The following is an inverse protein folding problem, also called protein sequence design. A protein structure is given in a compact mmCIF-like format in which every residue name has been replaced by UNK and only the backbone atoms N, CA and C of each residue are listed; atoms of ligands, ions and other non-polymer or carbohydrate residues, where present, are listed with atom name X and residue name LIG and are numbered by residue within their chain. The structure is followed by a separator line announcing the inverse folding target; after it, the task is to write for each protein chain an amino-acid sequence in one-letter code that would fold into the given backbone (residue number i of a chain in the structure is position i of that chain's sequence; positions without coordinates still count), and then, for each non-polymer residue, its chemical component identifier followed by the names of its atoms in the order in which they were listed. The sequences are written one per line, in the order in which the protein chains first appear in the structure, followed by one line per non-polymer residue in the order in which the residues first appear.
data_IF_871699154202
#
_entry.id   IF_871699154202
#
_cell.length_a   1.000
_cell.length_b   1.000
_cell.length_c   1.000
_cell.angle_alpha   90.00
_cell.angle_beta   90.00
_cell.angle_gamma   90.00
#
_symmetry.space_group_name_H-M   'P 1'
#
loop_
_entity.id
_entity.type
_entity.pdbx_description
1 polymer ?
#
# COMPACT_ATOMS: atom_id res chain seq x y z
N UNK A 1 14.47 5.54 -9.64
CA UNK A 1 15.31 4.57 -9.94
C UNK A 1 16.51 3.82 -8.97
N UNK A 2 17.16 5.32 -8.61
CA UNK A 2 17.96 4.90 -7.08
C UNK A 2 17.85 4.10 -6.12
N UNK A 3 16.38 4.27 -5.85
CA UNK A 3 15.86 3.96 -4.62
C UNK A 3 16.23 2.30 -4.79
N UNK A 4 15.74 1.64 -6.09
CA UNK A 4 15.76 0.71 -6.41
C UNK A 4 16.77 -0.59 -6.75
N UNK A 5 17.87 0.10 -6.83
CA UNK A 5 19.04 -0.31 -7.19
C UNK A 5 19.53 -0.95 -5.84
N UNK A 6 19.70 -0.10 -4.80
CA UNK A 6 20.28 -0.26 -2.85
C UNK A 6 19.25 -1.88 -2.81
N UNK A 7 18.47 -2.27 -3.45
CA UNK A 7 17.69 -4.16 -3.20
C UNK A 7 17.67 -4.75 -4.05
N UNK A 8 17.94 -4.45 -5.17
CA UNK A 8 18.38 -5.44 -6.19
C UNK A 8 19.78 -6.60 -6.27
N UNK A 9 19.41 -7.66 -6.64
CA UNK A 9 20.71 -8.38 -7.43
C UNK A 9 20.75 -8.79 -8.58
N UNK A 10 19.32 -8.64 -9.39
CA UNK A 10 19.04 -8.66 -10.62
C UNK A 10 18.18 -8.12 -11.49
N UNK A 11 18.67 -7.82 -12.72
CA UNK A 11 17.71 -7.30 -13.17
C UNK A 11 16.04 -7.29 -13.38
N UNK A 12 15.60 -8.60 -13.28
CA UNK A 12 14.41 -9.02 -12.93
C UNK A 12 13.78 -8.41 -12.04
N UNK A 13 14.63 -8.40 -10.87
CA UNK A 13 13.93 -7.75 -9.51
C UNK A 13 14.15 -6.32 -9.85
N UNK A 14 14.44 -5.45 -10.62
CA UNK A 14 14.52 -4.03 -11.52
C UNK A 14 13.58 -4.02 -11.44
N UNK A 15 12.99 -4.57 -12.56
CA UNK A 15 11.57 -4.42 -13.59
C UNK A 15 10.84 -4.80 -12.05
N UNK A 16 11.01 -5.82 -11.51
CA UNK A 16 9.07 -6.39 -9.89
C UNK A 16 8.97 -5.19 -9.32
N UNK A 17 10.84 -4.50 -9.05
CA UNK A 17 10.24 -2.98 -8.42
C UNK A 17 10.01 -1.94 -8.69
N UNK A 18 10.04 -1.96 -10.38
CA UNK A 18 10.03 -0.48 -10.74
C UNK A 18 8.60 -0.42 -11.39
N UNK A 19 8.08 -1.74 -11.80
CA UNK A 19 6.93 -1.98 -12.50
C UNK A 19 5.02 -1.25 -11.80
N UNK A 20 5.32 -1.11 -10.15
CA UNK A 20 4.08 -0.43 -9.73
C UNK A 20 4.54 1.26 -9.72
N UNK A 21 5.58 1.78 -10.36
CA UNK A 21 5.38 2.88 -11.04
C UNK A 21 5.24 3.69 -12.09
N UNK A 22 5.06 2.21 -13.01
CA UNK A 22 4.56 2.47 -14.28
C UNK A 22 3.49 1.83 -14.85
N UNK A 23 2.64 0.61 -14.34
CA UNK A 23 1.56 0.94 -13.64
C UNK A 23 0.53 1.28 -13.62
N UNK A 24 -0.82 1.74 -14.16
CA UNK A 24 -1.78 2.31 -13.37
C UNK A 24 -2.64 1.04 -12.61
N UNK A 25 -2.56 -0.02 -13.04
CA UNK A 25 -3.65 -1.38 -12.36
C UNK A 25 -2.14 -1.93 -11.56
N UNK A 26 -2.80 -2.45 -10.55
CA UNK A 26 -1.84 -3.02 -9.13
C UNK A 26 -2.76 -4.49 -9.33
N UNK A 27 -1.99 -5.72 -9.55
CA UNK A 27 -2.26 -6.89 -9.81
C UNK A 27 -1.61 -7.17 -7.95
N UNK A 28 -2.08 -8.11 -7.08
CA UNK A 28 -2.01 -8.20 -6.00
C UNK A 28 -1.49 -9.96 -5.92
N UNK A 29 -0.25 -9.93 -5.30
CA UNK A 29 0.47 -10.97 -5.07
C UNK A 29 -0.78 -12.03 -3.84
N UNK A 30 -0.99 -13.38 -4.49
CA UNK A 30 -2.10 -14.19 -3.37
C UNK A 30 -1.55 -14.19 -1.64
N UNK A 31 -0.25 -14.42 -1.81
CA UNK A 31 0.36 -13.96 -0.36
C UNK A 31 -0.34 -12.73 0.43
N UNK A 32 -0.60 -11.97 0.08
CA UNK A 32 -1.10 -10.18 0.22
C UNK A 32 -2.17 -10.06 0.55
N UNK A 33 -3.03 -11.23 -0.39
CA UNK A 33 -4.34 -11.33 -0.06
C UNK A 33 -4.66 -11.68 0.78
N UNK A 34 -4.11 -12.54 1.03
CA UNK A 34 -4.54 -13.89 2.47
C UNK A 34 -4.40 -13.24 3.69
N UNK A 35 -2.78 -12.95 3.59
CA UNK A 35 -2.86 -12.17 4.89
C UNK A 35 -2.85 -11.07 5.34
N UNK A 36 -3.31 -10.23 4.43
CA UNK A 36 -3.48 -8.79 4.97
C UNK A 36 -5.12 -8.44 4.42
N UNK A 37 -5.53 -8.87 3.74
CA UNK A 37 -7.03 -8.18 2.96
C UNK A 37 -8.34 -9.01 3.58
N UNK A 38 -8.10 -10.87 4.01
CA UNK A 38 -8.98 -11.55 4.32
C UNK A 38 -8.86 -10.99 5.97
N UNK A 39 -8.63 -9.85 6.32
CA UNK A 39 -8.56 -9.91 7.84
C UNK A 39 -10.03 -9.09 8.41
N UNK A 40 -10.16 -8.95 9.64
CA UNK A 40 -11.69 -8.09 9.72
C UNK A 40 -11.22 -6.39 9.58
N UNK A 41 -9.77 -6.46 10.44
CA UNK A 41 -9.59 -5.17 10.38
C UNK A 41 -9.04 -4.49 9.11
N UNK A 42 -9.21 -5.03 8.12
CA UNK A 42 -8.71 -4.67 6.56
C UNK A 42 -9.72 -3.56 6.33
N UNK A 43 -10.53 -3.61 6.16
CA UNK A 43 -11.71 -2.75 5.57
C UNK A 43 -11.36 -0.91 6.00
N UNK A 44 -11.06 -1.43 7.44
CA UNK A 44 -11.40 -0.21 8.34
C UNK A 44 -9.94 0.44 8.30
N UNK A 45 -8.75 -0.20 8.26
CA UNK A 45 -7.61 0.31 8.06
C UNK A 45 -7.35 0.91 6.34
N UNK A 46 -7.52 0.27 5.35
CA UNK A 46 -7.92 1.09 3.80
C UNK A 46 -8.58 1.96 4.07
N UNK A 47 -9.76 2.28 4.70
CA UNK A 47 -10.72 3.47 4.76
C UNK A 47 -10.07 4.74 5.98
N UNK A 48 -9.28 4.55 6.31
CA UNK A 48 -8.44 5.15 7.43
C UNK A 48 -7.16 5.94 7.26
N UNK A 49 -6.43 4.86 5.72
CA UNK A 49 -5.44 5.46 5.02
C UNK A 49 -6.00 6.69 3.81
N UNK A 50 -7.21 5.95 2.97
CA UNK A 50 -7.53 7.04 2.48
C UNK A 50 -7.88 8.13 2.50
N UNK A 51 -8.75 8.34 4.37
CA UNK A 51 -9.09 9.72 4.66
C UNK A 51 -7.34 10.53 5.17
N UNK A 52 -6.55 9.86 6.09
CA UNK A 52 -5.40 10.52 6.18
C UNK A 52 -4.15 11.03 5.14
N UNK A 53 -4.35 10.08 3.76
CA UNK A 53 -3.82 10.53 2.74
C UNK A 53 -4.25 11.53 2.01
N UNK A 54 -6.21 11.97 1.92
CA UNK A 54 -6.81 12.92 1.32
C UNK A 54 -6.14 14.07 1.92
N UNK A 55 -6.21 14.02 3.10
CA UNK A 55 -5.56 15.75 4.26
C UNK A 55 -4.11 15.51 4.03
N UNK A 56 -3.27 14.75 3.82
CA UNK A 56 -1.74 14.63 4.10
C UNK A 56 -1.40 16.14 3.18
N UNK A 57 -0.49 17.25 4.04
CA UNK A 57 -0.30 18.25 4.03
C UNK A 57 0.89 18.37 2.52
N UNK A 58 1.89 17.33 3.33
CA UNK A 58 3.23 17.14 2.93
C UNK A 58 3.32 15.31 2.48
N UNK A 59 3.68 15.37 1.04
CA UNK A 59 3.91 14.23 0.05
C UNK A 59 5.98 14.21 -0.08
N UNK A 60 6.58 14.92 0.94
CA UNK A 60 8.09 14.63 1.30
C UNK A 60 8.07 12.79 1.63
N UNK A 61 9.36 12.15 1.73
CA UNK A 61 9.27 11.09 2.66
C UNK A 61 9.19 11.37 4.04
N UNK A 62 9.63 12.62 4.62
CA UNK A 62 9.19 12.72 6.20
C UNK A 62 7.76 12.65 6.35
N UNK A 63 7.14 13.50 5.47
CA UNK A 63 5.92 13.79 5.40
C UNK A 63 4.88 12.31 5.69
N UNK A 64 5.22 11.43 4.33
CA UNK A 64 4.49 10.66 4.29
C UNK A 64 4.88 9.42 5.23
N UNK A 65 6.01 9.46 6.27
CA UNK A 65 6.66 8.71 7.23
C UNK A 65 5.82 9.44 8.43
N UNK A 66 5.42 10.44 8.05
CA UNK A 66 4.54 11.04 9.79
C UNK A 66 3.33 10.33 9.64
N UNK A 67 2.47 10.52 8.15
CA UNK A 67 1.15 10.56 7.84
C UNK A 67 1.13 8.36 8.30
N UNK A 68 1.59 7.33 7.63
CA UNK A 68 1.54 6.34 7.81
C UNK A 68 1.87 6.28 9.23
N UNK A 69 2.88 6.76 10.64
CA UNK A 69 2.99 6.33 11.63
C UNK A 69 1.80 6.33 11.99
N UNK A 70 1.19 8.26 11.88
CA UNK A 70 0.03 8.24 13.09
C UNK A 70 -1.44 7.51 12.60
N UNK A 71 -1.32 6.91 11.46
CA UNK A 71 -2.29 6.30 10.81
C UNK A 71 -2.14 4.36 11.84
N UNK A 72 -0.85 4.20 11.86
CA UNK A 72 -0.70 2.94 13.03
C UNK A 72 -1.00 3.29 14.56
N UNK A 73 -0.58 4.89 14.84
CA UNK A 73 -1.21 5.30 16.04
C UNK A 73 -3.12 5.14 16.56
N UNK A 74 -3.47 4.87 15.24
CA UNK A 74 -4.85 4.96 15.90
C UNK A 74 -5.33 3.20 16.15
N UNK A 75 -4.16 2.33 16.10
CA UNK A 75 -4.20 0.90 16.48
C UNK A 75 -5.45 0.17 15.84
N UNK A 76 -5.92 0.30 14.49
CA UNK A 76 -6.58 -0.31 13.83
C UNK A 76 -5.88 -1.93 13.94
N UNK A 77 -4.87 -1.94 14.15
CA UNK A 77 -4.02 -3.05 13.88
C UNK A 77 -2.66 -2.94 14.50
N UNK A 78 -1.80 -3.97 14.40
CA UNK A 78 -0.70 -3.86 14.56
C UNK A 78 0.40 -3.13 13.41
N UNK A 79 1.68 -2.32 14.49
CA UNK A 79 1.97 -0.99 13.04
C UNK A 79 2.63 -2.18 12.11
N UNK A 80 3.16 -3.22 12.19
CA UNK A 80 3.31 -4.09 11.17
C UNK A 80 2.70 -4.83 9.97
N UNK A 81 1.36 -4.53 10.28
CA UNK A 81 -0.16 -5.14 9.62
C UNK A 81 -0.38 -4.11 9.18
N UNK A 82 -0.29 -2.58 9.49
CA UNK A 82 -0.22 -0.98 8.95
C UNK A 82 0.28 -1.33 8.35
N UNK A 83 1.46 -1.29 8.14
CA UNK A 83 2.90 -1.01 7.05
C UNK A 83 2.81 -1.58 6.09
N UNK A 84 2.54 -3.50 5.87
CA UNK A 84 2.42 -4.29 4.88
C UNK A 84 1.27 -3.97 4.29
N UNK A 85 0.06 -3.57 4.91
CA UNK A 85 -1.25 -3.63 4.38
C UNK A 85 -0.86 -2.05 3.26
N UNK A 86 -0.43 -0.85 3.62
CA UNK A 86 -0.24 0.04 2.79
C UNK A 86 0.99 0.15 1.95
N UNK A 87 1.77 -1.49 1.92
CA UNK A 87 2.80 -2.06 0.89
C UNK A 87 2.82 -2.67 0.06
N UNK A 88 1.54 -3.68 0.16
CA UNK A 88 0.76 -4.30 -0.67
C UNK A 88 -0.26 -3.72 -1.70
N UNK A 89 -0.65 -2.27 -0.56
CA UNK A 89 -2.18 -2.12 -1.46
C UNK A 89 -1.70 -0.74 -2.27
N UNK A 90 -0.45 -0.44 -2.36
CA UNK A 90 0.56 0.44 -3.06
C UNK A 90 0.84 -0.08 -4.37
N UNK A 91 1.68 -1.13 -4.28
CA UNK A 91 2.35 -2.25 -5.15
C UNK A 91 1.98 -3.64 -5.85
N UNK A 92 1.27 -4.26 -4.94
CA UNK A 92 0.61 -5.48 -5.02
C UNK A 92 1.43 -6.65 -4.88
N UNK A 93 2.48 -5.99 -3.68
CA UNK A 93 3.61 -6.38 -3.39
C UNK A 93 4.23 -6.87 -1.97
N UNK A 94 4.57 -7.78 -1.21
CA UNK A 94 5.00 -7.56 0.17
C UNK A 94 6.71 -7.11 0.20
N UNK A 95 7.38 -7.44 -0.77
CA UNK A 95 8.95 -7.08 -0.40
C UNK A 95 8.60 -6.17 -1.74
N UNK A 96 9.53 -4.76 -1.27
CA UNK A 96 9.63 -3.67 -1.97
C UNK A 96 10.52 -3.08 -1.72
N UNK A 97 11.06 -1.56 -2.67
CA UNK A 97 12.02 -0.43 -1.75
C UNK A 97 11.26 -0.02 -0.84
N UNK A 98 11.72 1.16 0.23
CA UNK A 98 11.59 1.77 1.18
C UNK A 98 10.03 1.97 1.01
N UNK A 99 9.07 1.46 1.82
CA UNK A 99 7.24 1.64 2.03
C UNK A 99 7.10 3.75 1.90
N UNK A 100 7.98 4.62 2.54
CA UNK A 100 7.72 5.70 3.10
C UNK A 100 8.20 6.42 1.07
N UNK A 101 9.27 6.05 0.81
CA UNK A 101 9.72 6.50 -0.46
C UNK A 101 8.98 6.41 -1.56
N UNK A 102 8.41 4.96 -2.07
CA UNK A 102 7.26 4.63 -2.49
C UNK A 102 6.14 5.02 -2.88
N UNK A 103 5.59 5.78 -1.92
CA UNK A 103 4.33 5.84 -1.31
C UNK A 103 4.97 7.63 -2.10
N UNK A 104 5.82 8.35 -1.35
CA UNK A 104 6.36 9.65 -2.14
C UNK A 104 6.67 10.09 -3.18
N UNK A 105 7.21 8.48 -4.10
CA UNK A 105 7.52 8.96 -5.43
C UNK A 105 6.23 8.72 -6.27
N UNK A 106 5.23 7.95 -5.70
CA UNK A 106 3.93 7.28 -6.91
C UNK A 106 2.84 8.59 -6.41
N UNK A 107 3.14 9.60 -5.47
CA UNK A 107 2.58 10.67 -5.04
C UNK A 107 0.79 10.10 -4.99
N UNK A 108 0.12 11.74 -4.37
CA UNK A 108 -1.21 11.72 -4.04
C UNK A 108 -2.28 10.54 -4.91
N UNK A 109 -2.55 11.27 -6.36
CA UNK A 109 -3.43 10.22 -6.72
C UNK A 109 -3.41 8.84 -7.00
N UNK A 110 -2.48 8.74 -7.34
CA UNK A 110 -2.11 6.94 -7.56
C UNK A 110 -1.77 6.69 -6.52
N UNK A 111 -1.49 7.23 -5.42
CA UNK A 111 -1.66 6.47 -4.03
C UNK A 111 -3.29 6.31 -3.81
N UNK A 112 -4.00 7.50 -3.81
CA UNK A 112 -5.25 7.29 -3.10
C UNK A 112 -6.48 6.28 -4.39
N UNK A 113 -6.13 6.59 -5.58
CA UNK A 113 -6.88 5.94 -6.50
C UNK A 113 -6.49 4.31 -6.65
N UNK A 114 -5.07 3.70 -6.20
CA UNK A 114 -4.83 2.11 -5.64
C UNK A 114 -5.72 1.77 -4.21
N UNK A 115 -5.51 3.02 -3.11
CA UNK A 115 -6.44 2.32 -2.03
C UNK A 115 -7.80 2.43 -2.16
N UNK A 116 -8.20 3.06 -3.09
CA UNK A 116 -10.02 3.37 -3.35
C UNK A 116 -10.12 1.66 -4.34
N UNK A 117 -9.24 1.25 -4.97
CA UNK A 117 -9.46 0.01 -5.80
C UNK A 117 -9.41 -1.19 -4.86
N UNK A 118 -8.68 -1.18 -4.10
CA UNK A 118 -8.00 -1.76 -2.84
C UNK A 118 -9.13 -2.04 -2.08
N UNK A 119 -9.88 -1.17 -1.32
CA UNK A 119 -11.25 -1.16 -0.71
C UNK A 119 -12.29 -1.54 -1.35
N UNK A 120 -13.02 -1.13 -2.56
CA UNK A 120 -13.62 -1.59 -3.72
C UNK A 120 -13.09 -3.33 -3.62
N UNK A 121 -12.19 -4.24 -3.73
CA UNK A 121 -11.63 -4.99 -3.86
C UNK A 121 -12.34 -6.16 -2.53
N UNK A 122 -11.86 -5.10 -1.36
CA UNK A 122 -12.23 -5.89 -0.06
C UNK A 122 -13.63 -6.22 0.26
N UNK A 123 -14.85 -4.57 -0.44
CA UNK A 123 -15.90 -4.96 -0.45
C UNK A 123 -16.15 -6.11 -1.12
N UNK A 124 -16.36 -6.02 -2.30
CA UNK A 124 -16.53 -7.27 -3.65
C UNK A 124 -16.41 -8.60 -3.08
N UNK A 125 -15.05 -8.62 -2.59
CA UNK A 125 -15.09 -10.20 -1.89
C UNK A 125 -15.85 -10.59 -0.37
N UNK A 126 -16.22 -9.65 0.15
CA UNK A 126 -16.99 -9.21 1.53
C UNK A 126 -18.13 -9.91 1.49
N UNK A 127 -18.96 -9.24 0.07
CA UNK A 127 -20.07 -9.85 -0.57
C UNK A 127 -20.56 -10.81 -0.99
N UNK A 128 -19.30 -11.50 -1.72
CA UNK A 128 -19.60 -12.72 -2.26
C UNK A 128 -19.62 -14.21 -1.52
N UNK A 129 -19.05 -13.90 0.10
CA UNK A 129 -19.36 -14.59 0.95
C UNK A 129 -20.40 -14.57 1.85
N UNK A 130 -21.42 -13.81 1.73
CA UNK A 130 -22.56 -13.33 2.40
C UNK A 130 -23.76 -13.99 1.45
N UNK A 131 -23.42 -14.43 0.44
CA UNK A 131 -24.59 -14.71 -0.37
C UNK A 131 -23.74 -16.48 -0.95
#
# INVERSE_FOLDING_TARGET
LTMCREKINTLQQLFDFSAPFFCEEVDYQEDYVVKYLKNDWSKDLVSAAIRRFEDAPDWSVEGVEKTVRELADEKITSKKNTFQTLRGGVTGRLVTPGLFETISVLGRDRVLERLESLLELIEYEEGNIAD
#
